data_IF_315185236262
#
_entry.id   IF_315185236262
#
_cell.length_a   1.000
_cell.length_b   1.000
_cell.length_c   1.000
_cell.angle_alpha   90.00
_cell.angle_beta   90.00
_cell.angle_gamma   90.00
#
_symmetry.space_group_name_H-M   'P 1'
#
loop_
_entity.id
_entity.type
_entity.pdbx_description
1 polymer ?
#
# COMPACT_ATOMS: atom_id res chain seq x y z
N UNK A 1 7.80 -35.19 -7.84
CA UNK A 1 6.51 -34.71 -8.50
C UNK A 1 5.86 -34.31 -7.41
N UNK A 2 5.22 -33.14 -6.79
CA UNK A 2 5.05 -32.99 -5.34
C UNK A 2 3.68 -32.30 -5.76
N UNK A 3 2.19 -32.85 -5.32
CA UNK A 3 0.97 -32.72 -5.66
C UNK A 3 0.74 -31.21 -4.75
N UNK A 4 -0.14 -30.26 -6.28
CA UNK A 4 0.05 -28.96 -5.75
C UNK A 4 -1.33 -29.60 -4.83
N UNK A 5 -1.56 -29.04 -3.44
CA UNK A 5 -3.06 -28.63 -3.10
C UNK A 5 -4.22 -27.58 -3.72
N UNK A 6 -5.26 -28.38 -3.85
CA UNK A 6 -5.91 -27.15 -4.16
C UNK A 6 -6.28 -25.77 -3.66
N UNK A 7 -6.45 -24.81 -3.74
CA UNK A 7 -6.78 -24.10 -3.04
C UNK A 7 -8.79 -23.82 -3.47
N UNK A 8 -8.76 -24.10 -1.99
CA UNK A 8 -10.24 -24.08 -1.45
C UNK A 8 -10.71 -22.72 -1.09
N UNK A 9 -11.76 -21.93 -1.82
CA UNK A 9 -12.53 -21.36 -1.59
C UNK A 9 -13.34 -21.01 -0.36
N UNK A 10 -12.97 -20.84 0.73
CA UNK A 10 -13.91 -20.94 2.17
C UNK A 10 -14.41 -19.22 2.16
N UNK A 11 -15.47 -19.78 2.55
CA UNK A 11 -16.63 -18.73 2.83
C UNK A 11 -16.32 -17.90 4.21
N UNK A 12 -15.71 -18.68 4.84
CA UNK A 12 -14.96 -18.07 6.62
C UNK A 12 -14.04 -17.42 6.37
N UNK A 13 -13.77 -16.86 5.27
CA UNK A 13 -12.33 -15.75 5.35
C UNK A 13 -13.07 -14.40 5.34
N UNK A 14 -14.18 -13.77 4.85
CA UNK A 14 -15.17 -12.39 4.88
C UNK A 14 -15.54 -12.14 6.29
N UNK A 15 -15.96 -13.28 6.82
CA UNK A 15 -16.87 -13.49 8.68
C UNK A 15 -15.26 -13.20 9.55
N UNK A 16 -14.35 -13.72 9.09
CA UNK A 16 -13.31 -13.77 10.10
C UNK A 16 -12.70 -12.40 9.95
N UNK A 17 -12.51 -12.06 8.63
CA UNK A 17 -11.98 -10.27 8.44
C UNK A 17 -12.52 -9.36 8.67
N UNK A 18 -14.06 -9.60 9.32
CA UNK A 18 -14.92 -9.11 9.68
C UNK A 18 -15.23 -8.54 11.02
N UNK A 19 -15.00 -9.70 11.95
CA UNK A 19 -14.80 -9.62 12.83
C UNK A 19 -13.42 -9.68 13.68
N UNK A 20 -12.30 -10.07 13.08
CA UNK A 20 -10.97 -9.23 13.37
C UNK A 20 -10.99 -7.52 13.12
N UNK A 21 -11.81 -6.86 12.27
CA UNK A 21 -11.77 -5.98 11.79
C UNK A 21 -12.81 -5.02 13.06
N UNK A 22 -13.88 -5.87 13.36
CA UNK A 22 -14.75 -5.07 14.93
C UNK A 22 -14.01 -5.60 16.00
N UNK A 23 -13.26 -6.79 16.36
CA UNK A 23 -12.50 -6.32 17.27
C UNK A 23 -11.14 -5.37 17.52
N UNK A 24 -10.32 -5.25 16.45
CA UNK A 24 -9.67 -3.98 16.28
C UNK A 24 -9.92 -2.67 16.44
N UNK A 25 -11.42 -2.35 16.39
CA UNK A 25 -11.83 -1.27 15.87
C UNK A 25 -11.97 -0.64 17.81
N UNK A 26 -12.70 -1.94 18.49
CA UNK A 26 -12.36 -2.11 19.96
C UNK A 26 -11.85 -1.64 20.93
N UNK A 27 -10.30 -1.49 20.20
CA UNK A 27 -8.94 -1.10 20.99
C UNK A 27 -8.06 -0.58 20.20
N UNK A 28 -8.50 0.58 19.74
CA UNK A 28 -7.63 1.55 18.69
C UNK A 28 -7.29 2.62 19.75
N UNK A 29 -5.90 2.90 20.43
CA UNK A 29 -5.27 3.24 21.50
C UNK A 29 -5.87 4.79 21.97
N UNK A 30 -6.05 5.11 22.07
CA UNK A 30 -6.69 6.49 22.33
C UNK A 30 -5.51 7.83 21.40
N UNK A 31 -4.37 7.34 21.66
CA UNK A 31 -2.96 7.84 20.96
C UNK A 31 -3.59 8.23 19.30
N UNK A 32 -3.69 6.59 18.89
CA UNK A 32 -4.15 6.35 17.72
C UNK A 32 -5.10 7.35 17.23
N UNK A 33 -6.28 7.24 17.71
CA UNK A 33 -7.50 8.02 17.53
C UNK A 33 -6.90 9.47 17.74
N UNK A 34 -6.29 9.77 18.41
CA UNK A 34 -5.96 11.00 18.53
C UNK A 34 -5.23 11.78 17.13
N UNK A 35 -4.06 10.98 17.24
CA UNK A 35 -2.77 11.05 15.73
C UNK A 35 -4.00 11.07 14.51
N UNK A 36 -5.29 10.00 14.41
CA UNK A 36 -5.92 10.18 13.10
C UNK A 36 -6.79 11.53 13.26
N UNK A 37 -7.30 11.96 13.91
CA UNK A 37 -8.15 13.36 13.66
C UNK A 37 -7.47 14.56 13.90
N UNK A 38 -6.14 14.31 14.30
CA UNK A 38 -4.68 15.30 14.37
C UNK A 38 -4.56 15.77 12.56
N UNK A 39 -4.04 14.41 12.06
CA UNK A 39 -4.04 14.26 10.35
C UNK A 39 -4.83 14.34 9.83
N UNK A 40 -6.16 14.17 9.97
CA UNK A 40 -7.33 14.84 8.96
C UNK A 40 -7.45 16.79 9.41
N UNK A 41 -7.08 16.74 10.50
CA UNK A 41 -7.19 18.62 10.71
C UNK A 41 -6.40 19.12 9.75
N UNK A 42 -5.13 19.08 9.59
CA UNK A 42 -3.88 19.44 9.08
C UNK A 42 -4.07 19.23 7.57
N UNK A 43 -5.00 18.41 7.37
CA UNK A 43 -4.95 17.86 5.46
C UNK A 43 -6.24 19.09 5.15
N UNK A 44 -7.10 19.07 6.03
CA UNK A 44 -8.54 20.56 6.03
C UNK A 44 -7.59 22.16 6.53
N UNK A 45 -6.36 22.02 6.30
CA UNK A 45 -6.01 23.37 6.98
C UNK A 45 -5.18 23.58 5.65
N UNK A 46 -4.66 22.50 5.24
CA UNK A 46 -3.26 22.83 4.73
C UNK A 46 -4.22 22.76 2.62
N UNK A 47 -5.34 21.99 2.18
CA UNK A 47 -6.31 22.62 1.47
C UNK A 47 -7.15 24.01 1.78
N UNK A 48 -6.97 24.84 2.66
CA UNK A 48 -7.27 26.15 2.04
C UNK A 48 -6.02 26.69 1.27
N UNK A 49 -4.96 26.66 1.35
CA UNK A 49 -4.04 27.07 0.75
C UNK A 49 -4.08 26.69 -0.50
N UNK A 50 -2.44 26.97 -1.64
CA UNK A 50 -2.48 26.57 -2.47
C UNK A 50 -2.34 25.04 -2.81
N UNK A 51 -3.18 24.31 -3.93
CA UNK A 51 -2.46 23.16 -3.71
C UNK A 51 -1.81 23.00 -5.16
N UNK A 52 -1.21 22.21 -5.38
CA UNK A 52 -0.47 21.85 -6.52
C UNK A 52 -1.13 20.69 -7.34
N UNK A 53 -1.61 20.69 -8.50
CA UNK A 53 -2.09 20.25 -9.32
C UNK A 53 -1.98 18.48 -10.05
N UNK A 54 -0.79 18.54 -9.74
CA UNK A 54 -0.23 17.42 -10.28
C UNK A 54 1.31 17.39 -9.04
N UNK A 55 1.58 16.52 -8.76
CA UNK A 55 2.63 15.91 -8.37
C UNK A 55 3.45 14.52 -8.56
N UNK A 56 4.84 13.90 -8.97
CA UNK A 56 5.43 12.92 -9.13
C UNK A 56 6.43 12.17 -8.20
N UNK A 57 6.23 10.85 -8.07
CA UNK A 57 7.42 10.60 -6.92
C UNK A 57 7.74 9.15 -7.47
N UNK A 58 9.04 9.46 -6.62
CA UNK A 58 9.74 7.82 -7.46
C UNK A 58 10.11 7.19 -6.17
N UNK A 59 9.43 6.13 -6.23
CA UNK A 59 9.69 5.08 -4.96
C UNK A 59 10.35 3.93 -5.27
N UNK A 60 11.68 4.64 -4.33
CA UNK A 60 12.95 4.16 -4.28
C UNK A 60 12.72 3.66 -2.87
N UNK A 61 13.88 3.13 -2.62
CA UNK A 61 14.51 2.42 -1.00
C UNK A 61 13.60 1.46 -0.77
N UNK A 62 12.85 0.49 -1.09
CA UNK A 62 12.00 -0.39 -0.55
C UNK A 62 12.67 -2.26 -0.36
N UNK A 63 14.08 -2.22 -1.22
CA UNK A 63 15.05 -3.13 -0.98
C UNK A 63 15.87 -3.02 0.35
N UNK A 64 16.22 -2.07 0.65
CA UNK A 64 16.89 -0.62 1.58
C UNK A 64 16.48 -1.35 3.05
N UNK A 65 14.97 -0.96 3.08
CA UNK A 65 13.91 -0.76 3.48
C UNK A 65 13.88 -2.05 4.52
N UNK A 66 13.86 -3.25 3.74
CA UNK A 66 13.39 -4.53 3.98
C UNK A 66 14.95 -5.12 4.29
N UNK A 67 15.91 -4.51 3.83
CA UNK A 67 17.34 -5.15 4.66
C UNK A 67 17.11 -4.83 5.90
N UNK A 68 17.25 -3.08 6.21
CA UNK A 68 17.60 -2.60 7.68
C UNK A 68 16.44 -3.07 8.80
N UNK A 69 14.96 -3.62 8.23
CA UNK A 69 14.48 -4.27 9.07
C UNK A 69 14.20 -5.81 9.19
N UNK A 70 15.28 -6.41 9.06
CA UNK A 70 15.56 -7.80 8.62
C UNK A 70 14.81 -8.41 8.12
N UNK A 71 13.58 -7.79 6.89
CA UNK A 71 12.64 -8.49 6.01
C UNK A 71 12.96 -9.09 5.13
N UNK A 72 11.86 -9.63 4.19
CA UNK A 72 12.53 -10.07 2.93
C UNK A 72 12.03 -8.99 2.08
N UNK A 73 12.90 -9.04 1.15
CA UNK A 73 12.80 -7.96 -0.15
C UNK A 73 11.84 -8.16 -0.54
N UNK A 74 10.69 -9.33 -0.96
CA UNK A 74 9.33 -9.01 -1.07
C UNK A 74 8.45 -8.15 -0.13
N UNK A 75 8.67 -8.15 0.94
CA UNK A 75 7.91 -7.76 1.93
C UNK A 75 8.05 -6.19 2.52
N UNK A 76 9.21 -5.68 1.32
CA UNK A 76 9.81 -4.31 1.56
C UNK A 76 9.21 -3.73 0.00
N UNK A 77 8.75 -4.49 -0.66
CA UNK A 77 7.85 -4.16 -2.23
C UNK A 77 5.81 -3.91 -1.63
N UNK A 78 6.00 -5.09 -0.65
CA UNK A 78 4.46 -4.86 -0.14
C UNK A 78 4.28 -3.34 0.47
N UNK A 79 5.30 -3.11 1.45
CA UNK A 79 5.56 -2.11 2.33
C UNK A 79 5.58 -0.74 1.77
N UNK A 80 5.60 -0.79 0.13
CA UNK A 80 6.09 0.22 -0.35
C UNK A 80 4.98 0.71 -1.00
N UNK A 81 3.91 -0.57 -1.80
CA UNK A 81 2.62 -0.18 -1.88
C UNK A 81 1.72 0.23 -1.22
N UNK A 82 2.20 -0.12 0.28
CA UNK A 82 1.04 0.63 1.17
C UNK A 82 1.13 1.87 1.30
N UNK A 83 2.29 2.39 1.17
CA UNK A 83 3.25 3.59 1.66
C UNK A 83 2.66 4.15 0.42
N UNK A 84 2.73 3.47 -0.79
CA UNK A 84 2.04 4.33 -1.77
C UNK A 84 0.27 5.02 -1.62
N UNK A 85 -0.05 3.31 -1.38
CA UNK A 85 -1.56 4.16 -1.18
C UNK A 85 -2.04 4.82 -0.54
N UNK A 86 -1.51 5.01 0.89
CA UNK A 86 -1.32 5.91 1.95
C UNK A 86 -1.60 7.51 1.53
N UNK A 87 -0.71 7.53 0.59
CA UNK A 87 0.12 8.87 0.36
C UNK A 87 -0.47 9.13 -0.96
N UNK A 88 -1.21 8.43 -1.96
CA UNK A 88 -2.18 8.69 -2.65
C UNK A 88 -3.79 9.50 -2.20
N UNK A 89 -4.15 8.58 -1.12
CA UNK A 89 -5.09 8.90 -0.24
C UNK A 89 -4.83 10.10 0.52
N UNK A 90 -3.63 10.65 1.08
CA UNK A 90 -3.56 12.06 1.10
C UNK A 90 -3.84 13.06 0.16
N UNK A 91 -2.94 12.77 -0.98
CA UNK A 91 -3.63 13.60 -1.86
C UNK A 91 -4.62 13.97 -2.37
N UNK A 92 -5.35 12.70 -2.49
CA UNK A 92 -6.94 12.73 -2.97
C UNK A 92 -7.62 13.77 -2.06
N UNK A 93 -7.34 13.28 -0.73
CA UNK A 93 -8.11 14.65 0.48
C UNK A 93 -7.85 15.77 0.35
N UNK A 94 -6.34 16.23 -0.07
CA UNK A 94 -5.78 17.40 -0.21
C UNK A 94 -6.34 18.11 -1.45
N UNK A 95 -7.04 17.23 -2.26
CA UNK A 95 -7.45 17.99 -3.68
C UNK A 95 -6.00 18.18 -5.11
N UNK A 96 -5.14 17.38 -4.94
CA UNK A 96 -4.39 17.06 -5.92
C UNK A 96 -4.92 16.08 -7.20
N UNK A 97 -5.07 17.28 -8.20
CA UNK A 97 -5.96 16.45 -9.60
C UNK A 97 -4.99 15.06 -10.33
N UNK A 98 -3.88 15.26 -10.54
CA UNK A 98 -2.89 14.05 -10.94
C UNK A 98 -1.81 13.61 -10.14
N UNK A 99 -1.66 12.49 -9.55
CA UNK A 99 -0.56 11.80 -9.23
C UNK A 99 0.15 10.89 -10.36
N UNK A 100 1.55 11.12 -10.48
CA UNK A 100 2.66 10.18 -11.24
C UNK A 100 3.40 8.98 -10.44
N UNK A 101 3.65 7.96 -10.83
CA UNK A 101 4.17 7.54 -9.87
C UNK A 101 4.83 6.52 -10.86
N UNK A 102 6.50 6.95 -10.40
CA UNK A 102 7.77 5.83 -11.29
C UNK A 102 7.83 4.55 -10.43
N UNK A 103 6.55 3.67 -10.46
CA UNK A 103 6.61 2.15 -9.99
C UNK A 103 7.96 1.09 -10.33
N UNK A 104 8.04 1.28 -11.33
CA UNK A 104 8.82 -0.03 -11.90
C UNK A 104 9.21 0.73 -13.53
N UNK A 105 11.48 0.22 -13.30
CA UNK A 105 12.14 1.22 -14.39
C UNK A 105 12.39 0.03 -15.54
N UNK A 106 13.16 0.06 -16.65
CA UNK A 106 13.27 -0.51 -17.91
C UNK A 106 14.69 -1.16 -17.08
N UNK A 107 15.78 -0.57 -16.22
CA UNK A 107 16.68 -0.98 -15.83
C UNK A 107 16.03 -1.63 -14.79
N UNK A 108 15.02 -2.43 -14.04
CA UNK A 108 14.34 -3.23 -13.12
C UNK A 108 14.28 -4.64 -13.75
N UNK A 109 14.26 -4.36 -15.29
CA UNK A 109 14.35 -5.73 -15.86
C UNK A 109 15.64 -6.80 -15.74
N UNK A 110 16.91 -5.65 -15.10
CA UNK A 110 17.77 -6.88 -14.81
C UNK A 110 18.41 -7.06 -13.73
N UNK A 111 17.26 -7.23 -12.81
CA UNK A 111 17.39 -8.30 -11.69
C UNK A 111 16.70 -9.51 -11.73
N UNK A 112 17.26 -10.34 -10.91
CA UNK A 112 16.95 -11.58 -10.50
C UNK A 112 15.32 -11.44 -11.35
N UNK A 113 15.30 -13.09 -12.31
CA UNK A 113 13.83 -13.11 -12.53
C UNK A 113 12.52 -13.32 -11.19
N UNK A 114 13.18 -13.72 -10.53
CA UNK A 114 12.34 -14.41 -9.42
C UNK A 114 11.82 -12.94 -8.80
N UNK A 115 12.06 -12.27 -8.39
CA UNK A 115 12.45 -10.78 -7.89
C UNK A 115 10.89 -9.78 -9.08
N UNK A 116 11.11 -9.97 -10.29
CA UNK A 116 10.86 -9.44 -11.17
C UNK A 116 8.96 -10.15 -11.72
N UNK A 117 9.30 -11.15 -11.02
CA UNK A 117 7.99 -11.94 -11.50
C UNK A 117 7.05 -12.10 -10.08
N UNK A 118 7.65 -12.00 -8.41
CA UNK A 118 7.01 -11.18 -7.63
C UNK A 118 6.53 -9.81 -8.21
N UNK A 119 7.29 -8.78 -8.36
CA UNK A 119 6.67 -7.75 -8.51
C UNK A 119 5.68 -7.77 -9.26
N UNK A 120 5.90 -8.00 -10.28
CA UNK A 120 4.81 -8.00 -11.62
C UNK A 120 3.22 -8.92 -10.66
N UNK A 121 3.77 -9.98 -10.12
CA UNK A 121 2.10 -10.43 -9.47
C UNK A 121 1.55 -9.90 -8.56
N UNK A 122 2.84 -8.74 -7.69
CA UNK A 122 2.12 -7.74 -6.93
C UNK A 122 1.18 -6.71 -7.78
N UNK A 123 1.60 -6.26 -8.68
CA UNK A 123 0.99 -5.24 -9.60
C UNK A 123 -0.36 -5.74 -9.84
N UNK A 124 0.09 -6.76 -10.40
CA UNK A 124 -1.18 -7.48 -11.08
C UNK A 124 -2.40 -7.75 -9.92
N UNK A 125 -2.18 -8.17 -8.88
CA UNK A 125 -3.06 -8.34 -7.65
C UNK A 125 -3.40 -7.01 -6.81
N UNK A 126 -2.76 -6.09 -6.78
CA UNK A 126 -2.94 -4.57 -6.58
C UNK A 126 -4.20 -3.94 -7.44
N UNK A 127 -3.40 -4.08 -8.87
CA UNK A 127 -4.16 -3.39 -9.45
C UNK A 127 -5.72 -3.65 -9.93
N UNK A 128 -6.07 -4.89 -9.68
CA UNK A 128 -6.83 -5.80 -9.52
C UNK A 128 -7.81 -5.14 -8.04
N UNK A 129 -7.65 -5.29 -7.41
CA UNK A 129 -8.26 -5.06 -6.11
C UNK A 129 -8.38 -3.30 -5.89
N UNK A 130 -7.67 -2.89 -6.60
CA UNK A 130 -8.16 -1.33 -7.06
C UNK A 130 -9.23 -1.14 -8.19
N UNK A 131 -9.55 -1.80 -8.62
CA UNK A 131 -11.02 -1.63 -9.52
C UNK A 131 -12.06 -2.67 -8.83
N UNK A 132 -12.30 -3.20 -7.86
CA UNK A 132 -13.03 -3.91 -7.40
C UNK A 132 -13.77 -2.94 -6.62
N UNK A 133 -12.98 -1.74 -5.86
CA UNK A 133 -13.57 -0.84 -4.67
C UNK A 133 -13.63 0.36 -5.28
#
# INVERSE_FOLDING_TARGET
>A
MTFLKPYTHDQNDAETASKVAVTASIFTSPLTYLSQQARALLIKILRQGPIPQHIGFIMDGNRRFARKMNRLVVEGHYMGYNAMYEMLDICLHLGVKVVTVYAFSIENFKRPPEEVNTLMELARIKMVELCEK
#
